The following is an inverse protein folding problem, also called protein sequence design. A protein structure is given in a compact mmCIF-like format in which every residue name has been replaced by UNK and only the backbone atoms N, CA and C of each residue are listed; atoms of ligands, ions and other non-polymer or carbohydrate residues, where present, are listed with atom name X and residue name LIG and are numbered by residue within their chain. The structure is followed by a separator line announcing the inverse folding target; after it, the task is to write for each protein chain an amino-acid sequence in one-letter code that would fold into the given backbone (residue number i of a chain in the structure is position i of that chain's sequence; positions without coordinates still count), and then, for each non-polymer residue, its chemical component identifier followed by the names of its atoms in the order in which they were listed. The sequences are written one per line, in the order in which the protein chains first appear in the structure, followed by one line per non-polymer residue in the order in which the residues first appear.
data_IF_988315068023
#
_entry.id   IF_988315068023
#
_cell.length_a   1.000
_cell.length_b   1.000
_cell.length_c   1.000
_cell.angle_alpha   90.00
_cell.angle_beta   90.00
_cell.angle_gamma   90.00
#
_symmetry.space_group_name_H-M   'P 1'
#
loop_
_entity.id
_entity.type
_entity.pdbx_description
1 polymer ?
#
# COMPACT_ATOMS: atom_id res chain seq x y z
N UNK A 1 -3.11 19.53 8.71
CA UNK A 1 -3.59 18.47 8.84
C UNK A 1 -5.07 18.06 8.48
N UNK A 2 -6.14 19.04 8.75
CA UNK A 2 -7.52 18.88 8.34
C UNK A 2 -7.52 18.83 6.83
N UNK A 3 -6.80 19.53 6.13
CA UNK A 3 -6.15 19.71 4.80
C UNK A 3 -6.06 18.41 4.17
N UNK A 4 -4.79 17.60 5.00
CA UNK A 4 -4.39 16.48 4.19
C UNK A 4 -5.22 15.35 4.19
N UNK A 5 -6.13 15.12 5.27
CA UNK A 5 -7.42 14.75 5.33
C UNK A 5 -8.63 14.96 4.14
N UNK A 6 -8.97 16.06 4.16
CA UNK A 6 -9.99 16.28 3.07
C UNK A 6 -9.37 15.91 1.32
N UNK A 7 -7.95 15.92 1.44
CA UNK A 7 -7.04 15.67 -0.26
C UNK A 7 -7.36 14.25 0.21
N UNK A 8 -6.67 13.45 0.96
CA UNK A 8 -6.91 12.01 0.89
C UNK A 8 -8.38 11.79 0.89
N UNK A 9 -9.38 11.75 1.55
CA UNK A 9 -10.60 11.44 1.07
C UNK A 9 -11.47 11.66 0.14
N UNK A 10 -10.84 12.96 -0.71
CA UNK A 10 -10.95 13.46 -1.68
C UNK A 10 -10.61 12.66 -2.88
N UNK A 11 -10.00 12.17 -2.83
CA UNK A 11 -8.83 11.33 -3.98
C UNK A 11 -9.52 9.96 -3.72
N UNK A 12 -9.55 9.78 -2.40
CA UNK A 12 -10.05 8.28 -1.91
C UNK A 12 -11.51 7.98 -2.56
N UNK A 13 -12.72 9.22 -2.79
CA UNK A 13 -13.49 8.96 -3.22
C UNK A 13 -13.82 8.64 -4.85
N UNK A 14 -12.53 9.94 -5.30
CA UNK A 14 -12.30 10.16 -6.85
C UNK A 14 -12.16 8.36 -7.36
N UNK A 15 -11.02 7.85 -6.11
CA UNK A 15 -10.17 6.69 -6.94
C UNK A 15 -11.43 5.59 -6.70
N UNK A 16 -12.19 5.40 -5.76
CA UNK A 16 -13.13 4.60 -5.48
C UNK A 16 -14.57 5.00 -6.70
N UNK A 17 -14.45 5.83 -6.73
CA UNK A 17 -15.62 6.17 -8.28
C UNK A 17 -14.51 5.90 -9.88
N UNK A 18 -13.53 6.02 -9.91
CA UNK A 18 -13.02 5.78 -10.60
C UNK A 18 -12.55 4.23 -10.73
N UNK A 19 -12.29 3.29 -9.73
CA UNK A 19 -12.56 1.51 -10.23
C UNK A 19 -13.59 1.37 -10.29
N UNK A 20 -15.09 1.55 -9.89
CA UNK A 20 -16.05 1.36 -10.25
C UNK A 20 -16.25 1.50 -11.75
N UNK A 21 -15.77 2.70 -12.19
CA UNK A 21 -16.06 2.72 -13.44
C UNK A 21 -15.18 1.97 -14.58
N UNK A 22 -13.68 1.90 -14.29
CA UNK A 22 -12.86 1.01 -14.48
C UNK A 22 -12.77 -0.04 -14.84
N UNK A 23 -13.54 -0.62 -13.59
CA UNK A 23 -14.23 -2.13 -13.74
C UNK A 23 -15.13 -2.73 -14.72
N UNK A 24 -16.21 -1.80 -15.14
CA UNK A 24 -16.93 -1.51 -16.05
C UNK A 24 -16.37 -1.89 -17.32
N UNK A 25 -15.35 -0.58 -17.38
CA UNK A 25 -14.65 0.01 -18.73
C UNK A 25 -13.27 -1.36 -19.06
N UNK A 26 -12.84 -1.91 -18.20
CA UNK A 26 -12.25 -3.11 -18.57
C UNK A 26 -12.52 -4.30 -18.66
N UNK A 27 -13.75 -4.59 -18.50
CA UNK A 27 -14.28 -6.13 -19.12
C UNK A 27 -14.54 -6.05 -20.58
N UNK A 28 -13.97 -4.74 -21.29
CA UNK A 28 -14.61 -4.40 -22.41
C UNK A 28 -12.69 -3.99 -23.11
N UNK A 29 -11.81 -3.90 -22.63
CA UNK A 29 -10.58 -3.58 -23.29
C UNK A 29 -9.19 -4.00 -22.47
N UNK A 30 -8.25 -4.71 -23.25
CA UNK A 30 -6.57 -4.95 -22.47
C UNK A 30 -6.21 -4.32 -21.52
N UNK A 31 -6.36 -4.92 -20.01
CA UNK A 31 -6.01 -3.91 -19.33
C UNK A 31 -4.41 -3.68 -18.54
N UNK A 32 -3.74 -4.07 -19.22
CA UNK A 32 -2.46 -4.40 -18.63
C UNK A 32 -1.42 -3.24 -18.64
N UNK A 33 -1.90 -1.94 -19.54
CA UNK A 33 -1.04 -0.90 -19.89
C UNK A 33 -1.61 -0.17 -18.70
N UNK A 34 -2.60 -0.29 -18.24
CA UNK A 34 -3.09 1.16 -17.15
C UNK A 34 -2.92 0.54 -16.09
N UNK A 35 -2.64 -0.90 -15.79
CA UNK A 35 -1.59 -1.15 -14.32
C UNK A 35 -0.58 -0.50 -14.32
N UNK A 36 0.09 -0.71 -15.25
CA UNK A 36 1.67 -0.53 -15.17
C UNK A 36 1.57 1.17 -14.87
N UNK A 37 0.96 2.03 -15.60
CA UNK A 37 1.02 3.08 -15.61
C UNK A 37 0.29 3.78 -14.33
N UNK A 38 -0.74 3.31 -13.28
CA UNK A 38 -0.76 3.50 -12.01
C UNK A 38 0.07 2.92 -11.43
N UNK A 39 1.38 1.89 -11.43
CA UNK A 39 2.12 1.40 -10.51
C UNK A 39 3.65 2.43 -10.66
N UNK A 40 3.98 2.96 -11.99
CA UNK A 40 5.06 4.47 -12.42
C UNK A 40 4.05 5.27 -11.67
N UNK A 41 2.93 6.12 -11.78
CA UNK A 41 2.95 7.36 -11.08
C UNK A 41 2.65 7.32 -9.83
N UNK A 42 2.47 6.01 -9.05
CA UNK A 42 2.92 6.01 -7.71
C UNK A 42 3.94 6.31 -7.20
N UNK A 43 4.75 5.30 -7.85
CA UNK A 43 6.40 5.24 -7.69
C UNK A 43 6.83 7.18 -8.04
N UNK A 44 6.58 7.46 -8.73
CA UNK A 44 6.95 8.69 -9.04
C UNK A 44 6.12 9.70 -7.94
N UNK A 45 5.33 9.50 -7.68
CA UNK A 45 4.73 10.37 -6.38
C UNK A 45 5.23 10.12 -5.25
N UNK A 46 5.72 9.17 -4.83
CA UNK A 46 6.40 8.75 -3.98
C UNK A 46 7.98 8.94 -3.32
N UNK A 47 8.06 9.53 -4.63
CA UNK A 47 9.92 9.64 -5.08
C UNK A 47 9.58 11.25 -4.40
N UNK A 48 8.48 12.20 -5.42
CA UNK A 48 8.25 13.19 -5.49
C UNK A 48 7.98 13.88 -3.78
N UNK A 49 7.13 13.64 -3.00
CA UNK A 49 7.11 13.38 -2.08
C UNK A 49 7.92 13.24 -1.19
N UNK A 50 8.86 12.65 -1.18
CA UNK A 50 10.42 12.51 -0.21
C UNK A 50 11.32 13.47 -0.49
N UNK A 51 11.54 14.02 -1.91
CA UNK A 51 12.12 15.40 -2.48
C UNK A 51 11.43 16.19 -1.52
N UNK A 52 10.08 16.72 -1.56
CA UNK A 52 9.30 17.60 -0.84
C UNK A 52 9.68 17.57 0.34
N UNK A 53 9.85 16.82 1.57
CA UNK A 53 10.27 16.53 2.58
C UNK A 53 11.59 17.53 2.50
N UNK A 54 12.34 16.74 1.97
CA UNK A 54 13.93 16.87 1.88
C UNK A 54 14.30 18.61 1.72
N UNK A 55 13.62 18.89 0.80
CA UNK A 55 13.22 20.56 0.53
C UNK A 55 13.08 20.91 1.47
N UNK A 56 11.95 20.52 2.70
CA UNK A 56 10.61 21.06 3.41
C UNK A 56 11.77 21.01 4.60
N UNK A 57 12.82 20.27 4.85
CA UNK A 57 14.15 20.32 5.77
C UNK A 57 14.76 21.42 5.88
N UNK A 58 15.46 21.78 4.41
CA UNK A 58 16.30 22.54 3.70
C UNK A 58 15.54 24.35 4.01
N UNK A 59 14.62 24.75 3.94
CA UNK A 59 13.76 25.34 3.94
C UNK A 59 12.86 26.13 5.74
N UNK A 60 13.13 24.88 6.30
CA UNK A 60 12.19 24.65 7.60
C UNK A 60 12.22 26.42 8.16
N UNK A 61 13.17 27.06 8.20
CA UNK A 61 13.86 28.46 8.98
C UNK A 61 13.52 29.67 8.08
N UNK A 62 13.07 29.59 6.80
CA UNK A 62 12.70 30.41 5.32
C UNK A 62 11.12 30.64 5.52
N UNK A 63 10.91 31.82 6.34
CA UNK A 63 9.51 32.29 6.29
C UNK A 63 9.67 33.52 4.94
N UNK A 64 8.47 33.29 3.93
CA UNK A 64 7.30 32.43 4.09
C UNK A 64 7.37 31.07 3.16
N UNK A 65 8.51 30.32 2.95
CA UNK A 65 8.97 29.52 1.85
C UNK A 65 8.26 28.13 2.73
N UNK A 66 8.96 28.14 4.16
CA UNK A 66 8.36 26.90 4.58
C UNK A 66 7.09 26.60 4.48
N UNK A 67 6.06 27.40 4.73
CA UNK A 67 4.69 27.48 4.08
C UNK A 67 3.93 26.78 3.32
N UNK A 68 4.48 27.85 2.12
CA UNK A 68 4.14 27.28 1.08
C UNK A 68 4.71 25.40 1.02
N UNK A 69 5.93 25.41 1.23
CA UNK A 69 6.84 23.86 1.22
C UNK A 69 5.88 22.95 2.05
N UNK A 70 5.15 23.25 2.97
CA UNK A 70 4.30 22.50 3.92
C UNK A 70 2.76 22.20 2.93
N UNK A 71 2.34 23.12 2.18
CA UNK A 71 1.29 23.21 2.04
C UNK A 71 1.62 21.94 1.01
N UNK A 72 2.88 22.19 0.05
CA UNK A 72 2.79 21.37 -1.09
C UNK A 72 3.16 19.98 -0.43
N UNK A 73 4.05 19.82 0.02
CA UNK A 73 4.22 18.48 1.04
C UNK A 73 3.08 18.02 1.10
N UNK A 74 1.77 18.75 2.38
CA UNK A 74 0.50 17.74 2.08
C UNK A 74 -0.01 17.80 1.13
N UNK A 75 -0.20 17.92 0.18
CA UNK A 75 -0.63 18.04 -1.09
C UNK A 75 0.08 16.93 -1.55
N UNK A 76 1.22 16.61 -1.74
CA UNK A 76 1.73 15.64 -2.35
C UNK A 76 1.71 14.31 -1.83
N UNK A 77 1.68 14.40 -0.30
CA UNK A 77 1.82 13.18 0.57
C UNK A 77 -0.22 12.71 0.62
N UNK A 78 -0.59 13.75 0.87
CA UNK A 78 -1.86 13.59 0.81
C UNK A 78 -2.36 12.47 -0.82
N UNK A 79 -2.57 13.23 -1.49
CA UNK A 79 -2.08 12.54 -3.28
C UNK A 79 -1.09 10.87 -2.97
N UNK A 80 -0.34 10.90 -2.53
CA UNK A 80 0.50 9.69 -2.64
C UNK A 80 -0.90 8.80 -1.53
N UNK A 81 -0.67 8.82 -0.75
CA UNK A 81 -1.52 7.99 0.40
C UNK A 81 -3.32 7.56 -0.24
N UNK A 82 -3.19 8.77 -0.90
CA UNK A 82 -4.76 8.76 -1.93
C UNK A 82 -4.56 7.30 -2.92
N UNK A 83 -3.83 7.53 -3.15
CA UNK A 83 -3.54 6.32 -4.80
C UNK A 83 -2.69 4.90 -4.18
N UNK A 84 -2.41 4.89 -2.50
CA UNK A 84 -2.07 3.77 -2.16
C UNK A 84 -3.50 2.68 -2.54
N UNK A 85 -4.50 2.49 -2.27
CA UNK A 85 -5.30 1.96 -2.66
C UNK A 85 -5.36 1.64 -3.73
N UNK A 86 -5.39 2.29 -4.93
CA UNK A 86 -5.74 1.71 -5.89
C UNK A 86 -4.74 0.50 -6.49
N UNK A 87 -3.11 1.03 -5.70
CA UNK A 87 -1.93 -0.04 -6.30
C UNK A 87 -1.99 -0.94 -5.47
N UNK A 88 -1.86 -0.68 -3.86
CA UNK A 88 -1.18 -1.92 -3.00
C UNK A 88 -3.04 -2.85 -2.26
N UNK A 89 -4.10 -2.25 -3.01
CA UNK A 89 -5.07 -2.63 -2.50
C UNK A 89 -5.88 -2.88 -0.81
N UNK A 90 -4.40 -2.42 0.03
CA UNK A 90 -4.99 -2.35 1.53
C UNK A 90 -5.33 -1.03 2.04
N UNK A 91 -6.29 -1.01 2.62
CA UNK A 91 -6.80 -0.40 3.53
C UNK A 91 -6.31 0.58 4.47
N UNK A 92 -5.46 -0.52 5.17
CA UNK A 92 -4.93 0.06 6.57
C UNK A 92 -4.16 1.06 6.64
N UNK A 93 -3.33 1.67 5.43
CA UNK A 93 -3.12 2.73 5.45
C UNK A 93 -3.81 3.98 6.07
N UNK A 94 -5.23 3.73 5.45
CA UNK A 94 -5.77 4.93 5.62
C UNK A 94 -6.61 5.07 6.83
N UNK A 95 -6.70 4.09 7.54
CA UNK A 95 -6.78 3.22 8.51
C UNK A 95 -5.59 4.08 9.60
N UNK A 96 -5.10 3.92 9.28
CA UNK A 96 -3.70 4.64 10.26
C UNK A 96 -3.52 6.04 10.19
N UNK A 97 -3.77 6.60 8.69
CA UNK A 97 -3.54 7.89 8.95
C UNK A 97 -5.28 8.79 9.30
N UNK A 98 -5.88 8.12 9.43
CA UNK A 98 -7.19 8.50 9.86
C UNK A 98 -6.98 8.94 11.38
N UNK A 99 -6.65 7.34 11.90
CA UNK A 99 -6.10 7.39 13.65
C UNK A 99 -5.88 8.21 13.95
N UNK A 100 -4.56 8.38 13.42
CA UNK A 100 -3.65 9.21 13.43
C UNK A 100 -4.13 10.95 13.81
N UNK A 101 -4.78 11.38 12.87
CA UNK A 101 -5.25 12.61 12.59
C UNK A 101 -6.52 12.72 13.54
N UNK A 102 -6.76 12.10 13.97
CA UNK A 102 -8.59 11.58 15.10
C UNK A 102 -7.73 12.03 16.12
N UNK A 103 -6.38 11.23 16.72
CA UNK A 103 -5.58 11.41 17.53
C UNK A 103 -5.11 12.84 17.97
N UNK A 104 -4.20 13.46 16.87
CA UNK A 104 -4.14 14.71 17.16
C UNK A 104 -4.79 16.14 16.98
N UNK A 105 -6.09 15.61 16.43
CA UNK A 105 -7.51 16.64 16.50
C UNK A 105 -8.07 16.53 17.90
N UNK A 106 -7.79 15.50 18.65
CA UNK A 106 -8.17 15.15 20.10
C UNK A 106 -7.32 15.60 20.70
N UNK A 107 -6.20 15.37 20.79
CA UNK A 107 -5.04 15.80 21.65
C UNK A 107 -5.44 17.17 21.41
N UNK A 108 -5.05 18.38 20.35
CA UNK A 108 -5.36 19.68 20.57
C UNK A 108 -6.53 20.52 21.32
N UNK A 109 -7.94 19.86 21.24
CA UNK A 109 -8.96 19.57 22.13
C UNK A 109 -8.62 19.73 23.76
N UNK A 110 -8.15 18.16 23.97
CA UNK A 110 -7.73 17.78 25.43
C UNK A 110 -7.07 18.62 25.96
N UNK A 111 -5.69 19.40 25.21
CA UNK A 111 -4.71 20.29 25.55
C UNK A 111 -5.73 21.68 25.97
N UNK A 112 -6.41 21.95 25.44
CA UNK A 112 -7.27 23.40 25.83
C UNK A 112 -7.75 22.78 27.37
N UNK A 113 -8.22 21.95 27.71
CA UNK A 113 -9.01 21.53 28.67
C UNK A 113 -7.95 21.04 29.82
N UNK A 114 -7.00 20.43 29.87
CA UNK A 114 -6.03 20.13 30.36
C UNK A 114 -5.00 21.18 30.84
N UNK A 115 -5.22 21.71 31.89
CA UNK A 115 -4.55 22.68 32.13
C UNK A 115 -3.39 22.93 33.21
N UNK A 116 -3.86 21.79 34.30
CA UNK A 116 -2.52 21.68 35.37
C UNK A 116 -1.65 20.84 35.17
N UNK A 117 -1.90 19.52 33.99
CA UNK A 117 -0.97 18.84 33.74
C UNK A 117 0.11 19.40 32.74
N UNK A 118 1.56 19.29 33.18
CA UNK A 118 2.58 19.50 33.05
C UNK A 118 3.64 18.44 32.20
N UNK A 119 4.74 18.63 31.89
CA UNK A 119 5.68 17.77 31.12
C UNK A 119 5.14 16.03 29.92
N UNK A 120 5.93 15.28 30.52
CA UNK A 120 5.44 14.43 29.70
C UNK A 120 4.13 14.06 29.89
N UNK A 121 3.31 14.03 30.68
CA UNK A 121 2.14 13.25 31.55
C UNK A 121 1.12 14.02 30.69
N UNK A 122 1.38 15.44 30.03
CA UNK A 122 0.42 16.05 29.01
C UNK A 122 0.27 15.65 27.88
N UNK A 123 1.27 15.00 27.32
CA UNK A 123 1.50 14.31 26.42
C UNK A 123 0.26 12.85 25.96
N UNK A 124 0.58 12.41 27.39
CA UNK A 124 0.04 10.88 27.32
C UNK A 124 -1.84 11.06 27.81
N UNK A 125 -2.05 12.41 28.16
CA UNK A 125 -3.29 12.67 28.93
C UNK A 125 -4.12 13.33 27.76
N UNK A 126 -2.84 14.19 26.88
CA UNK A 126 -3.75 15.09 25.20
C UNK A 126 -4.23 13.52 24.25
N UNK A 127 -3.00 12.92 24.08
CA UNK A 127 -3.14 12.59 23.11
C UNK A 127 -3.69 10.78 23.06
N UNK A 128 -3.54 10.00 24.05
CA UNK A 128 -4.24 8.98 24.48
C UNK A 128 -6.62 8.89 24.24
N UNK A 129 -7.13 9.84 24.55
CA UNK A 129 -7.88 10.43 24.59
C UNK A 129 -8.16 10.41 23.06
N UNK A 130 -7.64 11.09 22.27
CA UNK A 130 -8.00 11.20 20.96
C UNK A 130 -7.48 9.73 19.99
N UNK A 131 -6.07 9.04 20.24
CA UNK A 131 -6.06 7.95 20.10
C UNK A 131 -7.47 6.79 20.24
N UNK A 132 -8.03 6.92 21.64
CA UNK A 132 -9.00 6.43 21.62
C UNK A 132 -10.27 6.28 20.70
N UNK A 133 -10.54 7.99 20.27
CA UNK A 133 -11.52 7.80 19.72
C UNK A 133 -11.39 8.00 17.97
N UNK A 134 -10.24 8.22 18.16
CA UNK A 134 -9.46 7.52 16.08
C UNK A 134 -9.87 6.44 16.27
N UNK A 135 -9.75 5.60 16.62
CA UNK A 135 -9.45 3.65 17.02
C UNK A 135 -10.95 3.64 17.02
N UNK A 136 -12.05 3.95 18.03
CA UNK A 136 -13.46 3.89 17.70
C UNK A 136 -13.68 3.71 16.97
N UNK A 137 -14.07 5.10 16.20
CA UNK A 137 -13.95 6.05 14.60
C UNK A 137 -13.56 4.75 13.46
N UNK A 138 -12.45 4.33 13.54
CA UNK A 138 -12.30 3.51 12.93
C UNK A 138 -12.76 2.12 12.94
N UNK A 139 -12.81 1.81 14.04
CA UNK A 139 -13.90 0.63 14.16
C UNK A 139 -15.50 0.63 13.78
N UNK A 140 -15.81 1.76 14.42
CA UNK A 140 -17.22 1.88 13.62
C UNK A 140 -17.47 2.34 12.21
N UNK A 141 -16.71 3.07 11.29
CA UNK A 141 -16.40 2.80 9.95
C UNK A 141 -16.26 1.80 9.39
N UNK A 142 -15.20 1.24 9.79
CA UNK A 142 -14.43 -0.01 9.11
C UNK A 142 -15.73 -1.40 9.03
N UNK A 143 -16.35 -1.21 10.09
CA UNK A 143 -17.31 -2.21 10.59
C UNK A 143 -18.96 -1.86 9.68
N UNK A 144 -19.13 -0.56 9.43
CA UNK A 144 -20.56 -0.33 8.81
C UNK A 144 -20.21 -0.28 7.82
N UNK A 145 -19.46 0.53 7.26
CA UNK A 145 -19.25 1.23 6.04
C UNK A 145 -18.40 0.32 4.81
N UNK A 146 -17.07 -0.28 5.51
CA UNK A 146 -16.15 -0.87 4.43
C UNK A 146 -16.11 -2.34 4.57
N UNK A 147 -16.75 -2.61 5.73
CA UNK A 147 -16.71 -4.44 6.05
C UNK A 147 -16.10 -5.28 6.08
N UNK A 148 -14.17 -4.32 6.67
CA UNK A 148 -13.02 -4.96 6.60
C UNK A 148 -12.86 -6.09 7.90
N UNK A 149 -12.14 -6.82 7.49
CA UNK A 149 -11.88 -7.81 8.29
C UNK A 149 -11.17 -7.41 9.55
N UNK A 150 -11.31 -8.82 10.95
CA UNK A 150 -11.13 -8.02 12.14
C UNK A 150 -9.37 -7.93 12.40
N UNK A 151 -8.65 -8.45 11.90
CA UNK A 151 -7.35 -8.28 11.48
C UNK A 151 -6.62 -7.11 11.04
N UNK A 152 -7.47 -6.69 10.08
CA UNK A 152 -6.61 -4.84 9.42
C UNK A 152 -7.25 -4.53 10.30
N UNK A 153 -8.31 -4.16 10.82
CA UNK A 153 -8.65 -3.37 12.17
C UNK A 153 -7.88 -3.56 13.20
N UNK A 154 -7.54 -4.45 13.46
CA UNK A 154 -6.39 -4.61 14.56
C UNK A 154 -5.35 -4.65 14.14
N UNK A 155 -4.64 -4.92 13.29
CA UNK A 155 -3.26 -4.34 13.17
C UNK A 155 -3.24 -3.20 12.56
N UNK A 156 -4.19 -1.86 12.00
CA UNK A 156 -4.41 -0.55 11.75
C UNK A 156 -4.25 0.23 12.91
N UNK A 157 -5.11 -0.56 13.81
CA UNK A 157 -5.03 0.44 15.32
C UNK A 157 -3.83 -0.30 16.03
N UNK A 158 -3.27 -1.10 16.20
CA UNK A 158 -2.24 -1.37 16.99
C UNK A 158 -0.76 -0.67 16.45
N UNK A 159 -0.51 -0.92 14.99
CA UNK A 159 0.01 0.31 14.45
C UNK A 159 0.21 1.64 14.76
N UNK A 160 -0.84 2.28 14.79
CA UNK A 160 -1.08 3.39 14.82
C UNK A 160 -0.72 4.07 16.31
N UNK A 161 -1.28 3.12 17.31
CA UNK A 161 -0.86 3.17 18.60
C UNK A 161 0.75 3.12 19.05
N UNK A 162 1.85 2.13 17.97
CA UNK A 162 3.16 1.78 17.53
C UNK A 162 3.67 3.30 17.14
N UNK A 163 2.96 3.48 16.07
CA UNK A 163 3.40 4.99 15.46
C UNK A 163 3.43 6.49 16.37
N UNK A 164 2.50 6.57 17.49
CA UNK A 164 2.00 7.72 18.21
C UNK A 164 3.14 7.66 19.12
N UNK A 165 3.28 6.49 20.24
CA UNK A 165 4.64 5.90 20.73
C UNK A 165 6.10 6.67 19.83
N UNK A 166 6.27 6.13 18.81
CA UNK A 166 7.38 6.78 18.34
C UNK A 166 7.28 7.96 18.06
N UNK A 167 6.45 8.87 18.00
CA UNK A 167 6.34 9.87 17.61
C UNK A 167 6.48 11.01 18.66
N UNK A 168 5.69 10.38 20.05
CA UNK A 168 6.43 10.88 21.94
C UNK A 168 7.52 10.41 21.72
N UNK A 169 8.05 9.94 21.24
CA UNK A 169 9.46 9.69 21.61
C UNK A 169 10.02 10.67 20.64
N UNK A 170 10.26 10.86 19.95
CA UNK A 170 11.05 11.53 18.86
C UNK A 170 10.25 13.12 18.76
N UNK A 171 9.21 13.66 18.79
CA UNK A 171 8.91 14.82 18.42
C UNK A 171 8.00 14.90 20.11
N UNK A 172 7.83 14.24 20.98
CA UNK A 172 7.21 14.77 22.35
C UNK A 172 7.81 15.62 22.96
N UNK A 173 8.99 16.02 23.14
CA UNK A 173 9.69 17.21 23.81
C UNK A 173 9.12 18.92 23.13
N UNK A 174 9.34 18.71 21.85
CA UNK A 174 8.67 19.46 21.27
C UNK A 174 7.22 20.25 21.43
N UNK A 175 6.34 18.66 20.91
CA UNK A 175 5.17 19.34 21.15
C UNK A 175 4.64 19.82 23.15
N UNK A 176 5.61 19.34 23.72
CA UNK A 176 5.34 19.97 25.15
C UNK A 176 6.00 21.32 25.05
N UNK A 177 6.62 21.85 24.63
CA UNK A 177 7.67 22.71 24.76
C UNK A 177 6.61 24.19 23.68
N UNK A 178 5.59 23.64 22.98
CA UNK A 178 4.43 24.54 22.27
C UNK A 178 5.13 25.76 21.96
N UNK A 179 6.64 25.67 20.91
CA UNK A 179 7.07 26.86 20.42
C UNK A 179 6.48 26.76 18.94
N UNK A 180 6.20 27.84 18.43
CA UNK A 180 5.74 28.08 17.09
C UNK A 180 6.51 28.04 16.32
N UNK A 181 8.24 28.42 16.36
CA UNK A 181 9.17 28.16 15.36
C UNK A 181 9.60 26.27 15.48
N UNK A 182 9.35 25.88 16.36
CA UNK A 182 9.70 24.05 16.16
C UNK A 182 8.71 22.99 15.63
N UNK A 183 7.45 24.21 14.98
CA UNK A 183 5.66 23.03 15.05
C UNK A 183 6.12 22.98 13.18
N UNK A 184 7.25 23.62 12.44
CA UNK A 184 7.65 23.06 11.51
C UNK A 184 8.59 21.39 11.26
N UNK A 185 9.39 21.39 12.82
CA UNK A 185 9.81 20.30 12.88
C UNK A 185 9.51 19.62 13.31
N UNK A 186 8.34 19.60 13.70
CA UNK A 186 7.00 17.85 14.78
C UNK A 186 6.40 18.03 13.52
N UNK A 187 6.02 18.69 12.24
CA UNK A 187 5.45 18.29 11.01
C UNK A 187 6.64 17.29 9.68
N UNK A 188 7.68 18.10 10.45
CA UNK A 188 8.89 17.12 9.16
C UNK A 188 9.16 15.61 9.81
N UNK A 189 9.21 15.97 11.64
CA UNK A 189 9.48 14.63 12.32
C UNK A 189 7.96 13.61 11.73
N UNK A 190 7.12 14.02 11.98
CA UNK A 190 5.47 13.33 12.04
C UNK A 190 5.38 12.57 10.77
N UNK A 191 5.81 13.22 9.54
CA UNK A 191 5.73 13.01 8.04
C UNK A 191 6.56 12.09 7.51
N UNK A 192 7.93 12.02 8.17
CA UNK A 192 9.27 11.26 8.09
C UNK A 192 9.11 9.99 8.95
N UNK A 193 8.22 9.89 10.28
CA UNK A 193 7.92 8.98 10.67
C UNK A 193 7.25 8.34 9.80
N UNK A 194 5.91 8.53 9.74
CA UNK A 194 5.21 7.88 8.90
C UNK A 194 5.21 7.50 7.79
N UNK A 195 6.32 7.57 6.95
CA UNK A 195 7.15 7.62 5.63
C UNK A 195 7.65 6.22 6.01
N UNK A 196 8.88 6.04 7.16
CA UNK A 196 9.45 5.62 7.78
C UNK A 196 8.76 4.07 8.12
N UNK A 197 8.32 4.48 8.88
CA UNK A 197 7.24 3.59 9.86
C UNK A 197 6.46 2.51 8.87
N UNK A 198 5.71 3.23 8.00
CA UNK A 198 4.56 2.49 7.13
C UNK A 198 5.42 2.16 5.82
N UNK A 199 6.60 2.62 4.98
CA UNK A 199 7.31 2.27 3.99
C UNK A 199 7.82 1.24 3.97
N UNK A 200 9.42 1.30 5.35
CA UNK A 200 9.98 0.27 5.15
C UNK A 200 8.90 -1.18 5.42
N UNK A 201 8.10 -1.47 6.33
CA UNK A 201 7.85 -2.75 6.33
C UNK A 201 6.96 -3.03 4.99
N UNK A 202 6.26 -2.36 4.36
CA UNK A 202 5.73 -2.52 3.11
C UNK A 202 6.49 -2.95 1.65
N UNK A 203 7.89 -2.33 1.90
CA UNK A 203 8.73 -2.48 0.83
C UNK A 203 9.61 -3.45 1.21
N UNK A 204 9.90 -3.87 2.45
CA UNK A 204 10.84 -5.58 2.66
C UNK A 204 9.72 -6.29 2.24
N UNK A 205 8.20 -6.37 2.84
CA UNK A 205 7.20 -7.50 2.01
C UNK A 205 6.85 -7.26 1.00
N UNK A 206 6.93 -6.21 0.34
CA UNK A 206 6.42 -6.17 -1.24
C UNK A 206 7.84 -6.79 -2.15
N UNK A 207 9.04 -7.06 -1.64
CA UNK A 207 10.51 -7.34 -1.96
C UNK A 207 10.69 -8.96 -1.59
N UNK A 208 9.91 -9.29 -0.32
CA UNK A 208 9.90 -10.97 -0.13
C UNK A 208 9.21 -11.69 -1.04
N UNK A 209 7.71 -10.86 -1.56
CA UNK A 209 6.98 -11.45 -1.81
C UNK A 209 7.23 -11.44 -3.36
N UNK A 210 8.34 -10.61 -3.52
CA UNK A 210 8.42 -10.98 -5.48
C UNK A 210 9.95 -11.95 -5.65
N UNK A 211 10.57 -11.99 -4.89
CA UNK A 211 11.16 -13.05 -5.24
C UNK A 211 11.14 -14.16 -4.34
N UNK A 212 9.90 -14.42 -3.78
CA UNK A 212 9.05 -15.60 -3.10
C UNK A 212 8.36 -16.26 -4.37
N UNK A 213 7.71 -15.38 -5.55
CA UNK A 213 6.88 -15.46 -6.68
C UNK A 213 7.89 -15.68 -7.66
N UNK A 214 9.52 -15.12 -8.14
CA UNK A 214 10.61 -15.82 -8.71
C UNK A 214 11.11 -17.15 -8.07
N UNK A 215 11.45 -17.69 -7.07
CA UNK A 215 11.38 -18.89 -6.61
C UNK A 215 10.52 -19.77 -6.88
N UNK A 216 9.45 -19.69 -7.31
CA UNK A 216 7.97 -20.78 -7.49
C UNK A 216 8.37 -21.16 -8.75
N UNK A 217 8.40 -20.04 -9.32
CA UNK A 217 8.56 -20.21 -10.74
C UNK A 217 9.74 -20.61 -11.17
N UNK A 218 10.82 -20.30 -11.03
CA UNK A 218 12.02 -21.00 -11.34
C UNK A 218 12.30 -22.48 -11.01
N UNK A 219 11.65 -23.06 -9.54
CA UNK A 219 11.43 -24.48 -9.26
C UNK A 219 9.94 -25.20 -10.20
N UNK A 220 9.13 -24.31 -10.80
CA UNK A 220 8.30 -24.97 -11.59
C UNK A 220 8.89 -25.34 -13.28
N UNK A 221 9.60 -24.45 -13.03
CA UNK A 221 10.31 -24.80 -14.53
C UNK A 221 11.17 -25.58 -14.53
N UNK A 222 12.56 -26.02 -13.90
CA UNK A 222 13.30 -27.17 -13.47
C UNK A 222 12.70 -27.97 -13.03
N UNK A 223 11.49 -28.09 -12.63
CA UNK A 223 11.15 -29.41 -12.42
C UNK A 223 10.29 -29.95 -13.81
N UNK A 224 10.01 -29.05 -14.33
CA UNK A 224 9.18 -29.39 -15.76
C UNK A 224 10.27 -29.86 -16.55
N UNK A 225 11.87 -29.24 -16.37
CA UNK A 225 13.11 -29.97 -17.72
C UNK A 225 13.34 -30.56 -17.48
N UNK A 226 13.66 -31.27 -15.64
CA UNK A 226 13.85 -32.17 -15.47
C UNK A 226 13.13 -33.77 -15.89
N UNK A 227 11.55 -33.62 -15.70
CA UNK A 227 10.74 -34.11 -15.87
C UNK A 227 10.83 -34.56 -17.91
N UNK A 228 10.98 -33.33 -18.58
CA UNK A 228 11.38 -33.77 -19.37
C UNK A 228 12.68 -34.46 -20.10
N UNK A 229 13.29 -34.66 -19.40
CA UNK A 229 14.88 -35.01 -19.44
C UNK A 229 14.86 -36.54 -18.97
N UNK A 230 14.47 -36.69 -18.19
CA UNK A 230 14.15 -38.21 -17.64
C UNK A 230 13.24 -38.49 -18.86
N UNK A 231 12.63 -37.94 -19.20
CA UNK A 231 11.22 -38.87 -20.05
C UNK A 231 11.81 -39.18 -21.91
N UNK A 232 12.98 -38.75 -21.99
CA UNK A 232 14.15 -38.59 -22.93
C UNK A 232 14.73 -39.29 -22.60
N UNK A 233 15.48 -39.96 -21.43
CA UNK A 233 16.46 -40.91 -21.19
C UNK A 233 15.95 -41.82 -21.37
N UNK A 234 14.33 -42.31 -20.63
CA UNK A 234 13.53 -43.28 -20.72
C UNK A 234 13.60 -43.84 -21.72
N UNK A 235 13.66 -43.38 -22.85
CA UNK A 235 13.11 -43.92 -24.42
C UNK A 235 14.16 -44.95 -24.81
N UNK A 236 13.53 -45.76 -24.64
CA UNK A 236 14.74 -47.25 -24.66
C UNK A 236 14.94 -47.16 -26.61
N UNK A 237 16.87 -47.30 -26.36
CA UNK A 237 17.13 -47.45 -27.69
C UNK A 237 17.20 -48.11 -28.64
N UNK A 238 15.95 -49.07 -29.13
CA UNK A 238 15.27 -49.70 -29.36
C UNK A 238 14.64 -49.16 -31.00
N UNK A 239 14.54 -48.21 -30.79
CA UNK A 239 13.53 -47.88 -31.90
C UNK A 239 14.49 -46.50 -32.69
N UNK A 240 15.88 -46.87 -33.10
CA UNK A 240 16.65 -46.27 -33.97
C UNK A 240 16.47 -47.31 -35.70
N UNK A 241 14.88 -47.06 -36.23
CA UNK A 241 14.25 -47.12 -36.83
C UNK A 241 15.63 -46.51 -38.57
N UNK A 242 16.07 -47.62 -39.41
CA UNK A 242 16.77 -46.56 -40.93
C UNK A 242 15.99 -45.68 -41.45
N UNK A 243 16.29 -45.20 -41.89
CA UNK A 243 15.74 -43.59 -42.86
C UNK A 243 15.05 -44.49 -44.07
N UNK A 244 13.94 -44.98 -43.84
CA UNK A 244 12.99 -45.05 -45.05
C UNK A 244 13.06 -43.96 -45.97
N UNK A 245 13.64 -44.11 -47.36
CA UNK A 245 13.39 -43.52 -48.69
C UNK A 245 12.17 -44.01 -49.07
N UNK A 246 11.25 -43.00 -49.40
CA UNK A 246 9.92 -43.13 -50.41
C UNK A 246 9.13 -43.81 -50.30
N UNK A 247 8.36 -42.74 -51.08
CA UNK A 247 6.61 -43.48 -51.99
C UNK A 247 5.42 -43.32 -50.68
N UNK A 248 4.73 -42.40 -51.19
CA UNK A 248 3.54 -42.49 -51.62
C UNK A 248 2.42 -42.82 -51.34
N UNK A 249 1.77 -42.48 -50.53
CA UNK A 249 -0.07 -43.14 -50.38
C UNK A 249 -0.49 -41.87 -49.66
N UNK A 250 -1.83 -41.41 -50.73
CA UNK A 250 -2.83 -40.38 -49.97
C UNK A 250 -3.48 -41.95 -49.60
N UNK A 251 -4.20 -41.34 -48.87
CA UNK A 251 -5.20 -41.47 -48.39
C UNK A 251 -6.18 -40.36 -47.35
N UNK A 252 -7.22 -40.37 -47.68
CA UNK A 252 -8.15 -38.87 -47.07
C UNK A 252 -9.27 -39.96 -46.22
N UNK A 253 -9.13 -39.01 -45.13
CA UNK A 253 -10.64 -38.72 -44.28
C UNK A 253 -10.53 -39.51 -43.01
N UNK A 254 -11.69 -39.64 -41.80
CA UNK A 254 -12.12 -38.02 -41.39
C UNK A 254 -11.98 -37.39 -40.05
N UNK A 255 -12.77 -36.80 -40.18
CA UNK A 255 -13.03 -35.47 -38.80
C UNK A 255 -12.94 -35.90 -37.19
N UNK A 256 -11.91 -36.24 -36.37
CA UNK A 256 -12.54 -36.35 -34.68
C UNK A 256 -13.20 -35.31 -34.32
N UNK A 257 -14.20 -35.63 -33.87
CA UNK A 257 -14.52 -34.15 -32.66
C UNK A 257 -13.97 -33.97 -31.53
N UNK A 258 -14.05 -32.82 -31.20
CA UNK A 258 -13.05 -32.32 -30.22
C UNK A 258 -14.08 -32.66 -28.98
N UNK A 259 -14.14 -33.28 -27.99
CA UNK A 259 -15.09 -33.27 -26.90
C UNK A 259 -14.22 -31.95 -25.89
N UNK A 260 -15.49 -30.66 -26.13
CA UNK A 260 -14.83 -29.80 -24.62
C UNK A 260 -15.89 -30.23 -23.76
N UNK A 261 -14.92 -30.42 -22.50
CA UNK A 261 -15.24 -30.50 -21.21
C UNK A 261 -14.17 -30.25 -20.51
N UNK A 262 -13.55 -29.40 -20.22
CA UNK A 262 -12.09 -29.26 -18.57
C UNK A 262 -13.46 -28.15 -18.22
N UNK A 263 -13.49 -28.59 -16.97
CA UNK A 263 -14.19 -28.15 -15.76
C UNK A 263 -13.11 -27.01 -15.27
N UNK A 264 -13.48 -25.64 -14.96
CA UNK A 264 -12.56 -24.78 -14.44
C UNK A 264 -12.83 -24.77 -13.09
N UNK A 265 -11.53 -25.08 -12.80
CA UNK A 265 -11.02 -25.02 -11.39
C UNK A 265 -10.73 -23.88 -11.08
N UNK A 266 -11.55 -23.02 -10.30
CA UNK A 266 -11.63 -21.89 -9.94
C UNK A 266 -10.92 -22.11 -8.29
N UNK A 267 -9.77 -21.80 -8.24
CA UNK A 267 -8.72 -21.77 -7.00
C UNK A 267 -9.48 -20.21 -6.71
N UNK A 268 -9.86 -20.07 -5.59
CA UNK A 268 -10.00 -18.94 -4.56
C UNK A 268 -8.89 -19.04 -3.77
N UNK A 269 -7.92 -17.87 -4.20
CA UNK A 269 -7.59 -17.24 -3.62
C UNK A 269 -7.48 -16.13 -2.63
N UNK A 270 -7.37 -16.30 -1.68
CA UNK A 270 -7.53 -15.11 -0.34
C UNK A 270 -7.86 -14.12 -0.89
#
# INVERSE_FOLDING_TARGET
MSLQLLVVFAEMIVIDHYQLWHNVLTEMREGRFIDIGQEVLFYSSGFCTLLAIMVMFCVKDRYPLNYWMMALTTLLSGSFWGMTRAVVQTTMHFQIVGILCCSMCGGAVASTLVKEVQGPKLLMATLAPGWLLGATANVLVSRVFVQETDRVVLGSTGLSMLLLCILTMDAGRYLILCKPDDFMKIIVAMNSTLMVVVSIPFFVLSFCFIHTGEAVVDEDVENALEAGHAREQSRPADQVAPPQSDALRRETGPPLQRSASEPALTVFSL
#
